data_IF_926206225993
#
_entry.id   IF_926206225993
#
_cell.length_a   1.000
_cell.length_b   1.000
_cell.length_c   1.000
_cell.angle_alpha   90.00
_cell.angle_beta   90.00
_cell.angle_gamma   90.00
#
_symmetry.space_group_name_H-M   'P 1'
#
loop_
_entity.id
_entity.type
_entity.pdbx_description
1 polymer ?
#
# COMPACT_ATOMS: atom_id res chain seq x y z
N UNK A 1 -3.45 3.28 11.43
CA UNK A 1 -2.62 4.58 11.15
C UNK A 1 -2.41 5.84 12.36
N UNK A 2 -3.85 6.09 12.07
CA UNK A 2 -3.80 7.64 13.31
C UNK A 2 -2.94 7.52 14.01
N UNK A 3 -3.39 6.09 15.09
CA UNK A 3 -1.98 6.20 16.81
C UNK A 3 -1.00 6.69 16.22
N UNK A 4 -0.30 5.74 15.04
CA UNK A 4 1.28 6.08 14.66
C UNK A 4 1.13 7.11 14.15
N UNK A 5 0.96 7.95 13.61
CA UNK A 5 1.08 9.35 13.08
C UNK A 5 0.44 10.41 14.04
N UNK A 6 -0.42 10.49 15.01
CA UNK A 6 -0.35 11.36 16.24
C UNK A 6 0.71 10.84 17.36
N UNK A 7 1.39 9.85 17.15
CA UNK A 7 2.51 9.79 18.06
C UNK A 7 4.01 10.27 17.39
N UNK A 8 3.93 11.01 15.93
CA UNK A 8 4.75 11.41 15.67
C UNK A 8 6.13 10.57 14.44
N UNK A 9 5.26 9.61 13.76
CA UNK A 9 6.27 8.83 13.46
C UNK A 9 6.44 9.10 11.80
N UNK A 10 7.36 9.11 11.09
CA UNK A 10 7.75 9.65 10.18
C UNK A 10 6.99 8.81 8.79
N UNK A 11 6.80 9.50 8.15
CA UNK A 11 6.48 8.85 6.61
C UNK A 11 7.16 8.78 5.36
N UNK A 12 8.18 9.69 5.45
CA UNK A 12 9.54 9.69 4.49
C UNK A 12 10.54 8.68 4.88
N UNK A 13 10.28 7.75 5.39
CA UNK A 13 11.62 6.93 6.14
C UNK A 13 11.86 6.26 4.73
N UNK A 14 13.14 6.00 3.96
CA UNK A 14 12.85 4.58 2.78
C UNK A 14 14.36 3.89 2.91
N UNK A 15 13.68 2.59 3.31
CA UNK A 15 14.19 1.47 3.43
C UNK A 15 14.65 0.45 2.27
N UNK A 16 15.76 0.17 2.10
CA UNK A 16 16.51 -0.54 0.94
C UNK A 16 14.81 -1.90 0.52
N UNK A 17 14.79 -2.58 1.37
CA UNK A 17 13.89 -3.35 0.84
C UNK A 17 13.34 -3.96 1.93
N UNK A 18 12.03 -4.37 1.84
CA UNK A 18 11.49 -5.65 2.57
C UNK A 18 10.87 -7.49 1.93
N UNK A 19 11.06 -8.43 2.80
CA UNK A 19 10.70 -9.55 2.51
C UNK A 19 9.59 -10.15 2.71
N UNK A 20 8.64 -10.47 2.19
CA UNK A 20 7.23 -10.67 2.71
C UNK A 20 6.82 -12.01 2.36
N UNK A 21 6.99 -13.17 3.43
CA UNK A 21 6.62 -14.54 3.05
C UNK A 21 8.03 -15.09 2.91
N UNK A 22 9.35 -14.57 3.50
CA UNK A 22 10.62 -15.06 3.66
C UNK A 22 10.77 -16.77 3.74
N UNK A 23 10.65 -17.26 2.97
CA UNK A 23 11.45 -19.22 2.65
C UNK A 23 9.76 -19.91 2.13
N UNK A 24 8.72 -18.79 1.88
CA UNK A 24 7.64 -19.65 1.23
C UNK A 24 7.59 -19.34 -0.44
N UNK A 25 6.86 -20.74 -0.77
CA UNK A 25 7.31 -20.28 -2.53
C UNK A 25 6.25 -19.36 -3.47
N UNK A 26 6.02 -18.24 -2.21
CA UNK A 26 5.38 -16.95 -3.02
C UNK A 26 5.94 -15.84 -2.16
N UNK A 27 7.09 -16.34 -1.62
CA UNK A 27 8.15 -14.71 -1.33
C UNK A 27 8.34 -13.88 -2.16
N UNK A 28 7.77 -12.61 -1.82
CA UNK A 28 7.86 -11.48 -2.52
C UNK A 28 8.79 -10.55 -1.71
N UNK A 29 9.97 -9.82 -2.44
CA UNK A 29 10.77 -9.16 -2.15
C UNK A 29 10.28 -8.17 -2.81
N UNK A 30 10.12 -6.68 -2.07
CA UNK A 30 10.08 -5.44 -2.45
C UNK A 30 11.32 -4.53 -2.17
N UNK A 31 11.78 -3.95 -3.10
CA UNK A 31 12.97 -2.91 -2.79
C UNK A 31 12.47 -1.45 -2.63
N UNK A 32 12.83 -0.76 -2.15
CA UNK A 32 12.75 0.98 -1.79
C UNK A 32 11.53 1.11 -1.48
N UNK A 33 11.29 0.99 -0.73
CA UNK A 33 10.15 1.01 0.29
C UNK A 33 10.11 2.07 1.18
N UNK A 34 9.02 2.94 1.00
CA UNK A 34 8.55 3.88 2.43
C UNK A 34 7.47 3.50 3.02
N UNK A 35 6.89 3.83 3.81
CA UNK A 35 5.46 3.83 4.39
C UNK A 35 4.54 4.05 3.40
N UNK A 36 4.34 4.77 2.41
CA UNK A 36 3.73 4.75 1.47
C UNK A 36 3.52 3.85 0.31
N UNK A 37 4.72 3.56 -0.27
CA UNK A 37 4.87 2.17 -1.18
C UNK A 37 4.27 0.70 -0.14
N UNK A 38 4.43 0.70 1.07
CA UNK A 38 4.01 -0.04 1.89
C UNK A 38 2.93 -0.17 2.32
N UNK A 39 1.98 0.76 2.30
CA UNK A 39 0.52 0.46 2.20
C UNK A 39 -0.02 0.30 0.87
N UNK A 40 0.35 0.34 -0.27
CA UNK A 40 0.33 0.08 -1.66
C UNK A 40 0.87 -0.95 -1.77
N UNK A 41 1.55 -2.01 -1.20
CA UNK A 41 1.96 -3.33 -1.29
C UNK A 41 0.64 -4.24 -0.65
N UNK A 42 -0.40 -3.97 -0.11
CA UNK A 42 -1.60 -4.68 -0.07
C UNK A 42 -2.36 -4.52 -1.60
N UNK A 43 -2.42 -4.18 -2.43
CA UNK A 43 -3.04 -3.79 -4.12
C UNK A 43 -2.70 -5.47 -4.53
N UNK A 44 -1.36 -6.12 -4.44
CA UNK A 44 -1.00 -7.85 -4.99
C UNK A 44 -1.98 -8.35 -4.54
N UNK A 45 -2.50 -9.33 -5.26
CA UNK A 45 -3.33 -10.41 -4.59
C UNK A 45 -2.37 -11.13 -3.55
N UNK A 46 -1.01 -11.67 -3.16
CA UNK A 46 -0.17 -12.44 -2.75
C UNK A 46 -0.54 -11.49 -0.96
N UNK A 47 -0.78 -10.03 -1.12
CA UNK A 47 -1.03 -9.37 0.28
C UNK A 47 -2.45 -9.08 0.72
N UNK A 48 -3.08 -8.86 -0.45
CA UNK A 48 -4.77 -8.96 -0.15
C UNK A 48 -5.48 -8.07 0.84
N UNK A 49 -4.94 -6.96 0.90
CA UNK A 49 -5.31 -5.58 1.87
C UNK A 49 -6.91 -5.53 0.87
N UNK A 50 -7.78 -4.71 2.09
CA UNK A 50 -8.99 -3.97 0.96
C UNK A 50 -7.82 -2.61 0.35
N UNK A 51 -8.96 -2.38 -0.77
CA UNK A 51 -8.25 -1.24 -1.80
C UNK A 51 -8.54 -0.25 -0.93
N UNK A 52 -9.95 -0.19 -0.02
CA UNK A 52 -10.29 1.10 0.23
C UNK A 52 -9.11 1.11 1.70
N UNK A 53 -8.65 0.30 2.18
CA UNK A 53 -7.83 0.88 3.82
C UNK A 53 -6.61 0.75 3.16
N UNK A 54 -5.92 0.53 2.04
CA UNK A 54 -4.44 0.24 1.25
C UNK A 54 -4.72 2.06 1.13
N UNK A 55 -5.90 2.45 -0.21
CA UNK A 55 -5.77 4.00 0.01
C UNK A 55 -6.33 5.21 1.06
N UNK A 56 -7.01 4.75 1.66
CA UNK A 56 -7.30 5.37 3.22
C UNK A 56 -5.41 5.88 3.77
N UNK A 57 -5.04 4.75 4.32
CA UNK A 57 -3.77 4.74 4.40
C UNK A 57 -2.57 5.71 3.89
N UNK A 58 -2.50 5.02 2.35
CA UNK A 58 -2.06 6.02 1.73
C UNK A 58 -2.41 7.63 1.44
N UNK A 59 -3.09 8.02 1.90
CA UNK A 59 -3.36 8.79 1.69
C UNK A 59 -3.18 9.84 2.88
N UNK A 60 -3.44 9.04 4.23
CA UNK A 60 -3.06 9.97 5.36
C UNK A 60 -1.86 9.96 5.68
N UNK A 61 -0.73 8.88 4.92
CA UNK A 61 0.63 8.97 4.64
C UNK A 61 1.24 10.48 4.13
N UNK A 62 0.63 10.55 2.68
CA UNK A 62 1.12 12.09 1.96
C UNK A 62 0.77 12.80 2.20
N UNK A 63 -0.70 13.06 3.30
CA UNK A 63 -1.29 14.47 3.87
C UNK A 63 -0.14 14.60 5.33
N UNK A 64 0.17 13.64 5.97
CA UNK A 64 1.06 13.93 7.04
C UNK A 64 2.56 14.05 6.73
N UNK A 65 2.68 13.86 5.53
CA UNK A 65 4.27 14.45 4.80
C UNK A 65 4.44 15.59 4.29
N UNK A 66 2.83 16.54 4.83
CA UNK A 66 3.33 17.66 3.46
C UNK A 66 2.79 17.49 1.94
N UNK A 67 2.56 16.10 1.54
CA UNK A 67 3.10 15.95 0.12
C UNK A 67 1.37 16.20 -0.31
N UNK A 68 1.54 16.19 -2.10
CA UNK A 68 0.30 16.04 -2.97
C UNK A 68 -0.79 14.93 -2.95
N UNK A 69 -1.58 14.64 -2.70
CA UNK A 69 -2.37 13.36 -2.77
C UNK A 69 -3.19 13.77 -4.15
N UNK A 70 -2.82 12.73 -5.23
CA UNK A 70 -3.18 12.35 -6.12
C UNK A 70 -4.90 11.91 -6.20
N UNK A 71 -5.60 12.17 -7.47
CA UNK A 71 -7.23 11.33 -7.40
C UNK A 71 -6.77 10.31 -7.12
N UNK A 72 -7.83 9.34 -6.21
CA UNK A 72 -7.38 7.87 -6.16
C UNK A 72 -8.62 6.99 -6.67
N UNK A 73 -9.30 7.56 -8.44
CA UNK A 73 -10.68 7.17 -8.53
C UNK A 73 -10.66 5.92 -9.06
N UNK A 74 -9.27 5.36 -9.64
CA UNK A 74 -8.95 3.74 -10.25
C UNK A 74 -9.30 3.21 -8.94
N UNK A 75 -9.88 1.84 -9.37
CA UNK A 75 -10.24 0.60 -8.45
C UNK A 75 -9.30 -0.29 -9.08
N UNK A 76 -8.09 -0.70 -8.21
CA UNK A 76 -6.90 -1.72 -8.57
C UNK A 76 -7.91 -2.97 -9.08
N UNK A 77 -6.98 -3.61 -10.24
CA UNK A 77 -7.44 -5.11 -10.22
C UNK A 77 -8.79 -5.17 -10.66
N UNK A 78 -9.58 -4.06 -11.13
CA UNK A 78 -11.03 -4.16 -11.55
C UNK A 78 -11.04 -4.94 -13.07
N UNK A 79 -9.90 -5.15 -13.41
CA UNK A 79 -9.63 -5.79 -14.85
C UNK A 79 -9.59 -7.46 -14.27
N UNK A 80 -9.24 -7.65 -13.28
CA UNK A 80 -9.48 -9.13 -13.08
C UNK A 80 -10.72 -9.71 -12.25
N UNK A 81 -11.59 -8.75 -12.24
CA UNK A 81 -13.06 -8.81 -11.92
C UNK A 81 -13.90 -9.71 -12.73
N UNK A 82 -14.06 -10.74 -12.91
CA UNK A 82 -15.04 -11.63 -14.01
C UNK A 82 -15.91 -11.08 -14.07
N UNK A 83 -16.46 -9.79 -15.36
CA UNK A 83 -17.48 -9.59 -15.71
C UNK A 83 -18.07 -10.83 -15.61
N UNK A 84 -19.50 -10.79 -15.01
CA UNK A 84 -20.31 -12.05 -15.51
C UNK A 84 -20.84 -11.74 -16.79
N UNK A 85 -20.02 -12.97 -17.30
CA UNK A 85 -20.29 -13.01 -18.77
C UNK A 85 -21.66 -12.69 -19.54
N UNK A 86 -21.75 -11.75 -20.08
CA UNK A 86 -23.60 -11.53 -21.23
C UNK A 86 -23.65 -12.89 -21.75
#
# INVERSE_FOLDING_TARGET
MHLLLDAGVRSDIRLLGITWGKGFDWETTCFDVTPVSYAQLGLPPQMARSDRDVYANARSLLEAGGRRVPSLENVPNRYLQKENDA
#
